data_IF_757556700831
#
_entry.id   IF_757556700831
#
_cell.length_a   1.000
_cell.length_b   1.000
_cell.length_c   1.000
_cell.angle_alpha   90.00
_cell.angle_beta   90.00
_cell.angle_gamma   90.00
#
_symmetry.space_group_name_H-M   'P 1'
#
loop_
_entity.id
_entity.type
_entity.pdbx_description
1 polymer ?
#
# COMPACT_ATOMS: atom_id res chain seq x y z
N UNK A 1 33.51 -26.89 -16.34
CA UNK A 1 33.96 -27.91 -15.87
C UNK A 1 32.09 -28.35 -14.82
N UNK A 2 31.42 -29.46 -15.23
CA UNK A 2 30.42 -29.67 -14.70
C UNK A 2 30.06 -31.22 -14.07
N UNK A 3 30.11 -30.49 -13.09
CA UNK A 3 30.14 -31.87 -12.32
C UNK A 3 28.70 -32.45 -12.26
N UNK A 4 28.40 -33.56 -13.54
CA UNK A 4 27.42 -34.25 -13.62
C UNK A 4 27.39 -35.44 -12.01
N UNK A 5 27.26 -35.45 -11.03
CA UNK A 5 26.99 -36.21 -10.31
C UNK A 5 25.79 -37.60 -10.50
N UNK A 6 26.21 -38.17 -11.32
CA UNK A 6 25.23 -39.95 -10.72
C UNK A 6 24.61 -40.84 -9.90
N UNK A 7 23.37 -39.66 -9.31
CA UNK A 7 22.97 -40.47 -8.43
C UNK A 7 23.41 -42.16 -8.20
N UNK A 8 24.42 -42.33 -7.17
CA UNK A 8 24.69 -43.80 -7.20
C UNK A 8 23.91 -44.88 -7.04
N UNK A 9 23.64 -45.90 -7.47
CA UNK A 9 22.32 -47.14 -6.94
C UNK A 9 22.54 -47.05 -5.59
N UNK A 10 23.59 -46.69 -4.57
CA UNK A 10 23.62 -46.57 -2.97
C UNK A 10 22.24 -45.53 -2.36
N UNK A 11 22.42 -43.85 -3.13
CA UNK A 11 21.38 -43.12 -2.88
C UNK A 11 19.58 -43.68 -3.11
N UNK A 12 19.69 -44.43 -4.06
CA UNK A 12 18.50 -44.71 -4.59
C UNK A 12 17.78 -46.14 -3.46
N UNK A 13 18.54 -47.11 -3.08
CA UNK A 13 18.06 -47.82 -1.77
C UNK A 13 18.05 -46.85 -0.83
N UNK A 14 18.85 -45.90 -0.48
CA UNK A 14 18.33 -45.04 1.18
C UNK A 14 17.36 -44.58 0.81
N UNK A 15 17.30 -44.13 0.05
CA UNK A 15 15.80 -43.26 -0.26
C UNK A 15 14.23 -44.25 -0.16
N UNK A 16 14.69 -45.72 -0.40
CA UNK A 16 13.36 -46.70 -0.85
C UNK A 16 13.44 -47.47 0.50
N UNK A 17 14.85 -47.39 1.40
CA UNK A 17 14.79 -48.36 2.34
C UNK A 17 13.84 -47.68 3.89
N UNK A 18 13.66 -46.57 3.89
CA UNK A 18 12.80 -45.73 5.03
C UNK A 18 11.52 -45.27 4.72
N UNK A 19 11.08 -45.80 5.59
CA UNK A 19 9.08 -45.63 5.38
C UNK A 19 8.98 -44.70 5.12
N UNK A 20 7.26 -44.41 4.23
CA UNK A 20 7.29 -43.28 3.88
C UNK A 20 6.95 -42.45 5.21
N UNK A 21 7.22 -41.16 5.13
CA UNK A 21 6.37 -40.42 6.27
C UNK A 21 5.03 -40.29 6.23
N UNK A 22 4.37 -41.27 7.10
CA UNK A 22 2.86 -40.61 7.31
C UNK A 22 2.55 -39.54 7.52
N UNK A 23 1.37 -38.80 6.02
CA UNK A 23 1.24 -37.80 5.55
C UNK A 23 -0.02 -37.39 7.13
N UNK A 24 0.27 -36.27 8.11
CA UNK A 24 -0.72 -35.86 8.70
C UNK A 24 -1.32 -34.65 8.29
N UNK A 25 -2.87 -34.67 7.28
CA UNK A 25 -3.37 -33.38 6.91
C UNK A 25 -3.25 -32.34 7.85
N UNK A 26 -3.11 -31.50 8.15
CA UNK A 26 -3.16 -30.27 8.69
C UNK A 26 -4.94 -30.34 9.30
N UNK A 27 -5.03 -29.83 10.47
CA UNK A 27 -5.88 -29.59 10.73
C UNK A 27 -6.84 -28.28 10.11
N UNK A 28 -7.75 -28.35 9.56
CA UNK A 28 -8.36 -27.40 9.16
C UNK A 28 -8.75 -26.07 10.61
N UNK A 29 -7.65 -24.63 10.30
CA UNK A 29 -7.77 -24.27 11.15
C UNK A 29 -9.62 -23.68 11.90
N UNK A 30 -9.55 -23.59 12.96
CA UNK A 30 -11.02 -23.18 13.12
C UNK A 30 -11.50 -21.77 13.00
N UNK A 31 -12.65 -21.41 12.20
CA UNK A 31 -12.95 -19.97 11.59
C UNK A 31 -12.35 -19.42 12.96
N UNK A 32 -11.64 -18.14 12.32
CA UNK A 32 -11.72 -17.00 12.62
C UNK A 32 -12.75 -16.16 13.16
N UNK A 33 -13.05 -15.34 14.33
CA UNK A 33 -14.11 -14.45 14.99
C UNK A 33 -14.49 -13.99 13.35
N UNK A 34 -14.15 -13.12 12.90
CA UNK A 34 -14.30 -12.31 11.29
C UNK A 34 -14.90 -13.43 10.34
N UNK A 35 -14.57 -14.49 10.14
CA UNK A 35 -15.08 -15.81 9.44
C UNK A 35 -16.57 -16.09 9.26
N UNK A 36 -17.04 -15.76 11.08
CA UNK A 36 -18.23 -16.35 11.27
C UNK A 36 -19.59 -15.40 10.89
N UNK A 37 -20.30 -15.92 9.82
CA UNK A 37 -21.45 -14.54 9.51
C UNK A 37 -22.40 -14.12 10.72
N UNK A 38 -22.39 -12.90 10.97
CA UNK A 38 -24.09 -12.75 11.55
C UNK A 38 -23.45 -12.18 13.16
N UNK A 39 -24.07 -11.79 14.02
CA UNK A 39 -24.11 -11.34 15.11
C UNK A 39 -23.37 -12.03 15.94
N UNK A 40 -22.54 -11.67 16.99
CA UNK A 40 -22.45 -12.85 18.39
C UNK A 40 -23.48 -13.31 19.13
N UNK A 41 -23.36 -14.40 19.26
CA UNK A 41 -24.02 -15.37 20.45
C UNK A 41 -23.74 -14.97 21.87
N UNK A 42 -24.62 -14.85 22.55
CA UNK A 42 -24.43 -13.95 24.05
C UNK A 42 -23.18 -14.66 24.93
N UNK A 43 -22.82 -16.20 24.31
CA UNK A 43 -21.72 -17.13 25.21
C UNK A 43 -20.60 -16.51 24.13
N UNK A 44 -20.19 -16.20 23.19
CA UNK A 44 -19.52 -15.62 22.24
C UNK A 44 -19.22 -14.07 22.99
N UNK A 45 -19.99 -13.43 22.90
CA UNK A 45 -20.06 -12.08 23.82
C UNK A 45 -19.30 -11.74 25.39
N UNK A 46 -19.45 -12.64 26.14
CA UNK A 46 -19.15 -13.29 27.33
C UNK A 46 -17.84 -13.37 27.22
N UNK A 47 -17.27 -14.48 26.00
CA UNK A 47 -16.05 -14.59 25.71
C UNK A 47 -14.86 -13.97 25.40
N UNK A 48 -15.39 -12.69 24.50
CA UNK A 48 -15.05 -11.70 23.50
C UNK A 48 -14.36 -10.70 24.78
N UNK A 49 -15.55 -10.48 25.86
CA UNK A 49 -15.36 -9.39 26.63
C UNK A 49 -14.47 -9.82 27.99
N UNK A 50 -14.48 -11.15 28.35
CA UNK A 50 -13.28 -11.77 28.37
C UNK A 50 -11.84 -11.73 27.96
N UNK A 51 -11.60 -11.92 26.93
CA UNK A 51 -10.80 -12.04 26.07
C UNK A 51 -10.35 -10.58 25.96
N UNK A 52 -11.11 -9.36 25.68
CA UNK A 52 -10.39 -7.83 25.44
C UNK A 52 -10.04 -7.34 26.80
N UNK A 53 -10.30 -7.63 28.29
CA UNK A 53 -9.81 -7.42 29.41
C UNK A 53 -8.45 -8.36 29.69
N UNK A 54 -8.01 -9.29 28.83
CA UNK A 54 -6.65 -9.43 28.80
C UNK A 54 -5.70 -8.48 27.65
N UNK A 55 -6.29 -9.04 26.88
CA UNK A 55 -5.38 -8.47 25.43
C UNK A 55 -5.52 -7.03 24.79
N UNK A 56 -6.79 -6.31 25.15
CA UNK A 56 -7.05 -4.90 25.16
C UNK A 56 -6.38 -3.73 26.14
N UNK A 57 -5.74 -4.49 27.16
CA UNK A 57 -4.92 -3.49 27.59
C UNK A 57 -3.65 -3.16 27.02
N UNK A 58 -3.70 -1.84 26.94
CA UNK A 58 -2.53 -1.56 26.15
C UNK A 58 -0.89 -1.97 26.94
N UNK A 59 0.05 -3.01 26.58
CA UNK A 59 1.08 -3.13 26.89
C UNK A 59 1.93 -1.98 26.84
N UNK A 60 2.45 -1.33 28.49
CA UNK A 60 3.16 -0.67 28.00
C UNK A 60 4.46 -1.28 27.62
N UNK A 61 5.36 -0.68 26.59
CA UNK A 61 6.75 -1.42 26.31
C UNK A 61 7.32 -1.31 27.76
N UNK A 62 7.52 -2.71 28.21
CA UNK A 62 8.57 -3.41 29.20
C UNK A 62 9.89 -2.39 28.70
N UNK A 63 10.17 -1.62 30.13
CA UNK A 63 11.11 -1.13 30.21
C UNK A 63 12.33 -2.18 30.28
N UNK A 64 13.07 -2.81 29.72
CA UNK A 64 14.21 -3.62 29.85
C UNK A 64 15.34 -3.12 30.53
N UNK A 65 15.36 -3.62 31.94
CA UNK A 65 16.43 -3.43 32.89
C UNK A 65 17.30 -3.96 32.11
N UNK A 66 18.36 -3.24 31.10
CA UNK A 66 19.32 -3.93 30.66
C UNK A 66 20.15 -2.52 29.76
N UNK A 67 19.41 -1.71 29.45
CA UNK A 67 20.29 -0.67 28.53
C UNK A 67 21.13 0.11 29.61
N UNK A 68 21.96 -0.36 30.57
CA UNK A 68 23.37 0.32 30.93
C UNK A 68 23.74 1.35 30.05
N UNK A 69 23.93 2.25 30.23
CA UNK A 69 24.30 3.93 29.61
C UNK A 69 25.76 3.72 29.57
N UNK A 70 26.25 3.09 29.71
CA UNK A 70 28.18 2.44 29.98
C UNK A 70 28.99 1.70 28.99
N UNK A 71 28.77 2.33 27.89
CA UNK A 71 29.80 2.29 27.08
C UNK A 71 30.08 3.61 26.23
N UNK A 72 31.55 3.60 26.93
CA UNK A 72 32.88 4.35 26.06
C UNK A 72 33.57 5.06 27.10
N UNK A 73 34.48 4.04 27.86
CA UNK A 73 35.39 4.40 28.34
C UNK A 73 36.66 3.55 28.19
N UNK A 74 37.07 3.28 27.33
CA UNK A 74 38.75 2.49 26.84
C UNK A 74 38.94 2.86 25.66
N UNK A 75 39.97 3.09 25.41
CA UNK A 75 40.92 3.16 23.63
C UNK A 75 41.23 4.47 23.01
N UNK A 76 42.44 4.97 23.15
CA UNK A 76 42.88 5.51 22.24
C UNK A 76 43.27 6.93 22.17
N UNK A 77 44.01 7.38 22.72
CA UNK A 77 45.33 8.30 22.75
C UNK A 77 45.61 8.38 21.58
N UNK A 78 44.95 9.70 21.12
CA UNK A 78 45.53 9.70 20.03
C UNK A 78 46.00 11.89 19.88
N UNK A 79 46.95 12.21 19.75
CA UNK A 79 47.47 13.53 19.38
C UNK A 79 46.54 14.84 19.33
N UNK A 80 46.26 15.75 20.00
CA UNK A 80 45.37 16.95 20.65
C UNK A 80 45.81 18.10 18.89
N UNK A 81 45.20 17.74 18.21
CA UNK A 81 44.80 18.95 17.47
C UNK A 81 44.08 20.20 18.03
N UNK A 82 44.53 21.36 18.45
CA UNK A 82 44.48 21.94 19.04
C UNK A 82 43.16 23.12 18.78
N UNK A 83 43.22 23.03 17.32
CA UNK A 83 42.14 23.90 17.03
C UNK A 83 40.63 22.75 17.17
N UNK A 84 40.59 22.22 17.09
CA UNK A 84 39.65 21.28 17.75
C UNK A 84 38.67 21.09 19.04
N UNK A 85 39.80 21.72 20.10
CA UNK A 85 39.42 21.90 21.20
C UNK A 85 39.01 23.28 21.61
N UNK A 86 39.09 24.24 20.77
CA UNK A 86 38.70 25.83 21.16
C UNK A 86 37.19 25.90 20.98
N UNK A 87 37.03 25.07 19.46
CA UNK A 87 35.43 25.22 18.85
C UNK A 87 34.89 24.10 20.25
N UNK A 88 35.11 23.58 20.54
CA UNK A 88 34.61 22.29 22.04
C UNK A 88 34.17 23.01 23.50
N UNK A 89 35.62 24.19 23.28
CA UNK A 89 35.06 24.81 24.71
C UNK A 89 34.57 25.57 24.57
N UNK A 90 34.37 26.72 23.45
CA UNK A 90 33.52 27.82 22.74
C UNK A 90 31.78 27.37 23.10
N UNK A 91 32.02 26.03 22.26
CA UNK A 91 30.56 25.55 22.44
C UNK A 91 29.91 25.09 23.82
N UNK A 92 31.04 24.79 24.46
CA UNK A 92 30.47 24.02 26.24
C UNK A 92 30.34 25.85 27.32
N UNK A 93 31.17 26.69 26.84
CA UNK A 93 30.95 27.97 27.43
C UNK A 93 29.74 28.47 26.99
N UNK A 94 29.09 28.68 25.74
CA UNK A 94 27.87 28.33 25.23
C UNK A 94 26.42 28.04 25.58
N UNK A 95 27.09 26.71 25.89
CA UNK A 95 25.85 25.83 26.80
C UNK A 95 25.72 26.25 28.23
N UNK A 96 27.14 26.31 28.41
CA UNK A 96 27.18 26.59 30.14
C UNK A 96 25.96 28.50 30.10
N UNK A 97 26.05 29.33 29.32
CA UNK A 97 25.69 30.36 29.54
C UNK A 97 24.12 30.60 29.14
N UNK A 98 23.99 29.57 28.60
CA UNK A 98 22.16 29.39 27.94
C UNK A 98 21.63 28.57 29.25
N UNK A 99 22.36 27.39 30.40
CA UNK A 99 21.85 27.08 31.50
C UNK A 99 22.04 27.98 32.77
N UNK A 100 22.70 29.05 32.64
CA UNK A 100 23.03 29.92 33.68
C UNK A 100 21.73 31.13 33.67
N UNK A 101 21.21 31.46 32.33
CA UNK A 101 19.95 31.79 32.22
C UNK A 101 18.90 31.25 33.30
N UNK A 102 17.99 32.00 34.09
CA UNK A 102 17.15 31.51 35.11
C UNK A 102 15.60 31.29 34.15
N UNK A 103 15.19 30.43 34.03
CA UNK A 103 14.21 28.92 32.83
C UNK A 103 13.20 30.58 33.23
N UNK A 104 12.40 31.15 32.42
CA UNK A 104 11.44 31.93 31.94
C UNK A 104 10.48 31.66 33.19
N UNK A 105 9.65 31.35 34.74
CA UNK A 105 8.41 31.29 35.41
C UNK A 105 7.57 30.99 34.18
N UNK A 106 7.31 29.65 34.08
CA UNK A 106 5.82 29.46 33.27
C UNK A 106 4.70 29.85 33.67
N UNK A 107 4.02 30.72 33.67
CA UNK A 107 2.83 31.26 34.00
C UNK A 107 1.90 29.60 34.39
N UNK A 108 1.40 30.31 35.82
CA UNK A 108 0.77 28.72 36.62
C UNK A 108 -0.48 28.16 35.27
N UNK A 109 -0.80 26.76 35.05
CA UNK A 109 -1.63 26.50 33.67
C UNK A 109 -3.20 27.37 33.71
N UNK A 110 -3.17 27.83 32.52
CA UNK A 110 -4.62 28.51 32.76
C UNK A 110 -5.27 27.32 32.00
N UNK A 111 -6.12 27.21 33.17
CA UNK A 111 -7.52 25.87 32.82
C UNK A 111 -8.46 26.71 31.33
N UNK A 112 -8.47 25.57 30.23
CA UNK A 112 -9.59 26.55 29.31
C UNK A 112 -11.12 26.44 30.04
N UNK A 113 -11.56 27.45 29.43
CA UNK A 113 -13.10 27.41 29.80
C UNK A 113 -13.63 25.80 29.99
N UNK A 114 -14.44 25.70 30.75
CA UNK A 114 -15.59 24.81 30.54
C UNK A 114 -16.25 24.36 29.89
N UNK A 115 -16.56 23.71 28.99
CA UNK A 115 -17.64 23.63 27.65
C UNK A 115 -18.46 23.92 28.24
N UNK A 116 -19.71 24.42 27.07
CA UNK A 116 -21.13 24.54 27.40
C UNK A 116 -21.82 23.32 27.45
N UNK A 117 -21.35 22.23 26.58
CA UNK A 117 -22.09 20.96 26.89
C UNK A 117 -21.53 19.30 27.30
N UNK A 118 -21.40 19.58 28.71
CA UNK A 118 -20.46 18.21 29.17
C UNK A 118 -20.30 17.03 28.18
N UNK A 119 -21.57 16.43 28.12
CA UNK A 119 -21.89 15.25 27.53
C UNK A 119 -21.60 15.19 25.95
N UNK A 120 -20.81 16.14 25.43
CA UNK A 120 -21.44 16.36 24.07
C UNK A 120 -20.16 15.40 23.52
N UNK A 121 -19.77 13.87 22.44
CA UNK A 121 -19.09 13.63 22.35
C UNK A 121 -18.07 14.41 21.70
N UNK A 122 -16.98 14.63 21.68
CA UNK A 122 -16.33 15.39 21.08
C UNK A 122 -15.49 14.49 20.31
N UNK A 123 -16.16 14.61 19.27
CA UNK A 123 -15.13 13.28 17.98
C UNK A 123 -14.10 14.36 17.14
N UNK A 124 -13.94 15.48 17.51
CA UNK A 124 -12.80 16.37 17.19
C UNK A 124 -11.29 15.87 17.66
N UNK A 125 -11.31 14.62 18.57
CA UNK A 125 -9.71 14.54 18.78
C UNK A 125 -8.95 14.17 18.11
N UNK A 126 -9.45 13.90 16.83
CA UNK A 126 -8.26 13.74 15.92
C UNK A 126 -7.86 14.70 15.26
N UNK A 127 -6.69 14.96 15.76
CA UNK A 127 -5.80 16.02 14.97
C UNK A 127 -5.73 16.07 13.41
N UNK A 128 -6.24 16.91 12.70
CA UNK A 128 -6.58 16.93 11.19
C UNK A 128 -5.21 16.40 10.32
N UNK A 129 -5.44 15.91 9.75
CA UNK A 129 -4.00 14.46 9.27
C UNK A 129 -3.33 15.49 8.79
N UNK A 130 -1.91 15.40 9.41
CA UNK A 130 -0.85 16.37 8.92
C UNK A 130 -0.54 16.35 7.29
N UNK A 131 -0.36 16.93 6.83
CA UNK A 131 0.10 16.57 5.41
C UNK A 131 1.33 15.72 4.95
N UNK A 132 1.16 14.93 4.69
CA UNK A 132 2.55 13.99 4.76
C UNK A 132 3.75 14.34 4.37
N UNK A 133 4.81 14.04 5.61
CA UNK A 133 6.44 14.08 4.83
C UNK A 133 6.89 13.74 3.73
N UNK A 134 6.82 14.99 2.74
CA UNK A 134 7.13 15.04 1.75
C UNK A 134 5.88 15.31 0.12
N UNK A 135 4.70 15.60 0.54
CA UNK A 135 3.76 16.37 -0.45
C UNK A 135 3.75 17.78 -0.29
N UNK A 136 3.48 18.04 -1.43
CA UNK A 136 3.95 19.74 -1.39
C UNK A 136 2.81 19.89 -0.33
N UNK A 137 2.76 21.34 0.57
CA UNK A 137 1.86 21.70 1.96
C UNK A 137 1.06 22.31 0.65
N UNK A 138 1.44 23.11 -0.47
CA UNK A 138 0.52 23.84 -1.12
C UNK A 138 -0.26 22.86 -2.25
N UNK A 139 -1.30 22.87 -2.09
CA UNK A 139 -1.64 21.66 -3.31
C UNK A 139 -1.63 23.05 -4.77
N UNK A 140 -1.32 22.71 -5.96
CA UNK A 140 -1.81 23.64 -7.28
C UNK A 140 -3.10 24.11 -7.34
N UNK A 141 -2.87 25.21 -7.72
CA UNK A 141 -3.90 26.14 -8.28
C UNK A 141 -4.51 25.61 -9.62
N UNK A 142 -5.46 24.75 -9.53
CA UNK A 142 -6.24 24.17 -10.69
C UNK A 142 -7.15 24.90 -10.93
N UNK A 143 -8.11 25.54 -12.23
CA UNK A 143 -8.76 25.97 -12.50
C UNK A 143 -10.00 24.92 -12.28
N UNK A 144 -11.41 25.49 -12.07
CA UNK A 144 -11.89 25.37 -11.70
C UNK A 144 -13.48 24.28 -13.00
N UNK A 145 -13.09 24.84 -13.82
CA UNK A 145 -13.73 24.28 -15.24
C UNK A 145 -11.65 24.48 -16.33
N UNK A 146 -11.88 23.98 -17.14
CA UNK A 146 -11.51 23.79 -18.54
C UNK A 146 -12.02 24.43 -19.82
N UNK A 147 -12.02 25.74 -20.19
CA UNK A 147 -12.65 25.60 -21.71
C UNK A 147 -12.83 24.92 -22.81
N UNK A 148 -11.55 23.74 -23.02
CA UNK A 148 -11.84 22.90 -23.81
C UNK A 148 -10.73 22.09 -23.21
N UNK A 149 -10.85 20.69 -23.50
CA UNK A 149 -9.76 19.37 -23.44
C UNK A 149 -8.28 19.66 -23.61
N UNK A 150 -7.95 20.29 -24.80
CA UNK A 150 -6.60 20.69 -25.06
C UNK A 150 -5.87 21.69 -24.09
N UNK A 151 -6.81 22.33 -23.75
CA UNK A 151 -6.02 23.41 -22.79
C UNK A 151 -6.24 22.86 -20.92
N UNK A 152 -6.78 21.73 -20.67
CA UNK A 152 -6.62 20.91 -19.76
C UNK A 152 -5.74 19.71 -20.09
N UNK A 153 -5.70 19.14 -21.27
CA UNK A 153 -4.37 18.39 -21.22
C UNK A 153 -3.02 19.27 -21.17
N UNK A 154 -2.94 20.50 -21.70
CA UNK A 154 -1.86 21.33 -21.87
C UNK A 154 -1.17 21.59 -20.53
N UNK A 155 -2.40 22.33 -19.61
CA UNK A 155 -2.15 22.23 -18.30
C UNK A 155 -1.38 21.11 -17.34
N UNK A 156 -2.34 19.86 -17.69
CA UNK A 156 -1.77 18.86 -17.00
C UNK A 156 -0.09 18.46 -17.21
N UNK A 157 0.30 18.88 -18.49
CA UNK A 157 1.63 18.34 -18.84
C UNK A 157 2.32 19.32 -18.47
N UNK A 158 1.97 20.37 -18.33
CA UNK A 158 2.48 21.42 -17.74
C UNK A 158 3.59 21.75 -16.25
N UNK A 159 2.18 21.59 -15.57
CA UNK A 159 2.16 21.66 -14.32
C UNK A 159 3.56 20.75 -13.56
N UNK A 160 4.22 21.71 -12.88
CA UNK A 160 5.29 21.28 -12.32
C UNK A 160 4.97 20.91 -10.75
N UNK A 161 5.20 19.62 -9.83
CA UNK A 161 5.46 20.03 -8.03
C UNK A 161 6.75 20.15 -8.69
N UNK A 162 7.24 20.84 -6.72
CA UNK A 162 8.27 21.14 -6.34
C UNK A 162 8.88 19.73 -5.72
N UNK A 163 9.38 19.12 -6.18
CA UNK A 163 10.13 17.40 -5.83
C UNK A 163 11.52 17.96 -4.51
N UNK A 164 10.87 17.49 -3.70
CA UNK A 164 11.88 17.53 -2.32
C UNK A 164 12.99 17.25 -2.72
N UNK A 165 14.59 17.52 -2.34
CA UNK A 165 15.27 16.76 -2.38
C UNK A 165 15.74 15.34 -2.34
N UNK A 166 14.97 14.93 -1.03
CA UNK A 166 15.01 13.50 -0.78
C UNK A 166 14.28 12.78 -1.30
N UNK A 167 13.26 13.52 -1.85
CA UNK A 167 12.12 12.52 -3.05
C UNK A 167 13.37 12.19 -3.98
N UNK A 168 14.27 13.27 -4.58
CA UNK A 168 14.78 13.26 -5.62
C UNK A 168 16.13 12.08 -5.54
N UNK A 169 16.28 11.68 -4.51
CA UNK A 169 17.56 10.55 -4.40
C UNK A 169 16.74 9.23 -3.60
N UNK A 170 15.35 9.39 -3.37
CA UNK A 170 14.70 8.34 -2.36
C UNK A 170 14.95 6.98 -3.70
N UNK A 171 15.77 5.95 -2.89
CA UNK A 171 15.92 4.39 -3.48
C UNK A 171 14.78 3.74 -2.68
N UNK A 172 14.08 3.11 -3.74
CA UNK A 172 12.80 2.34 -3.58
C UNK A 172 13.08 1.04 -2.34
N UNK A 173 12.13 1.15 -1.34
CA UNK A 173 12.73 0.11 -0.78
C UNK A 173 12.51 -1.56 -1.43
N UNK A 174 13.59 -2.55 -0.82
CA UNK A 174 13.42 -3.81 -1.55
C UNK A 174 12.59 -4.40 -1.25
N UNK A 175 10.93 -4.25 -0.82
CA UNK A 175 9.78 -4.64 -0.49
C UNK A 175 8.80 -4.18 -1.34
N UNK A 176 9.15 -2.86 -1.94
CA UNK A 176 8.53 -2.01 -2.88
C UNK A 176 9.23 -2.60 -4.13
N UNK A 177 10.06 -2.82 -4.50
CA UNK A 177 10.48 -3.35 -5.54
C UNK A 177 10.12 -5.03 -5.97
N UNK A 178 9.98 -5.76 -4.51
CA UNK A 178 9.24 -6.82 -4.74
C UNK A 178 7.57 -6.97 -5.31
N UNK A 179 7.05 -5.87 -4.46
CA UNK A 179 5.25 -6.10 -4.70
C UNK A 179 5.27 -5.33 -6.09
N UNK A 180 6.44 -4.51 -6.58
CA UNK A 180 6.01 -3.91 -8.36
C UNK A 180 6.67 -5.02 -9.27
N UNK A 181 7.23 -6.20 -8.90
CA UNK A 181 7.35 -7.53 -9.98
C UNK A 181 5.61 -7.76 -10.37
N UNK A 182 5.66 -8.38 -11.79
CA UNK A 182 4.52 -9.09 -12.06
C UNK A 182 4.29 -10.11 -11.14
N UNK A 183 2.96 -10.24 -10.42
CA UNK A 183 2.97 -11.58 -10.02
C UNK A 183 2.63 -12.98 -11.04
N UNK A 184 3.75 -13.66 -10.87
CA UNK A 184 3.75 -14.86 -11.70
C UNK A 184 2.83 -16.00 -11.44
N UNK A 185 1.31 -15.60 -11.91
CA UNK A 185 0.41 -16.32 -11.27
C UNK A 185 0.91 -17.65 -12.51
N UNK A 186 0.85 -18.80 -11.54
CA UNK A 186 0.88 -20.18 -12.45
C UNK A 186 -0.26 -19.71 -13.80
N UNK A 187 -0.40 -20.07 -14.80
CA UNK A 187 -1.36 -19.84 -15.82
C UNK A 187 -2.08 -20.98 -15.34
N UNK A 188 -3.40 -21.01 -15.16
CA UNK A 188 -4.30 -22.27 -14.40
C UNK A 188 -4.73 -22.98 -16.33
N UNK A 189 -4.16 -22.79 -16.80
CA UNK A 189 -3.74 -23.88 -18.48
C UNK A 189 -2.38 -23.86 -18.96
N UNK A 190 -1.88 -24.84 -19.00
CA UNK A 190 -0.67 -25.19 -20.19
C UNK A 190 -0.82 -23.58 -20.98
N UNK A 191 -0.05 -22.53 -21.03
CA UNK A 191 0.34 -21.58 -22.23
C UNK A 191 0.53 -22.97 -23.30
N UNK A 192 -0.67 -22.19 -24.48
CA UNK A 192 -0.46 -23.39 -25.82
C UNK A 192 0.93 -22.73 -26.31
N UNK A 193 1.38 -23.75 -26.76
CA UNK A 193 2.52 -23.67 -27.53
C UNK A 193 3.14 -22.79 -28.53
N UNK A 194 3.61 -21.64 -28.24
CA UNK A 194 3.97 -20.39 -28.94
C UNK A 194 4.60 -21.44 -30.20
N UNK A 195 3.66 -21.72 -30.93
CA UNK A 195 4.01 -21.56 -32.64
C UNK A 195 4.43 -20.27 -33.31
N UNK A 196 6.03 -20.42 -33.15
CA UNK A 196 6.64 -19.06 -34.42
C UNK A 196 5.70 -18.77 -35.10
N UNK A 197 4.45 -18.65 -35.14
CA UNK A 197 3.64 -18.49 -36.36
C UNK A 197 3.93 -17.03 -36.36
N UNK A 198 4.89 -16.31 -37.07
CA UNK A 198 4.74 -15.15 -37.00
C UNK A 198 3.42 -14.36 -38.04
N UNK A 199 3.01 -13.41 -37.15
CA UNK A 199 1.66 -13.09 -37.13
C UNK A 199 1.46 -12.55 -39.07
N UNK A 200 0.35 -13.24 -39.28
CA UNK A 200 0.32 -12.83 -40.72
C UNK A 200 0.31 -11.61 -41.00
N UNK A 201 1.32 -11.67 -42.01
CA UNK A 201 2.01 -10.00 -42.43
C UNK A 201 0.60 -9.03 -42.94
N UNK A 202 0.43 -7.56 -42.20
CA UNK A 202 -1.10 -7.09 -42.71
C UNK A 202 -0.94 -6.66 -44.19
N UNK A 203 -2.42 -7.73 -44.74
CA UNK A 203 -2.23 -7.37 -46.02
C UNK A 203 -2.92 -6.40 -46.50
N UNK A 204 -3.16 -5.20 -46.89
CA UNK A 204 -4.46 -4.51 -47.55
C UNK A 204 -5.32 -5.40 -48.16
N UNK A 205 -6.93 -5.05 -48.16
CA UNK A 205 -8.12 -5.74 -48.49
C UNK A 205 -7.43 -5.50 -49.74
N UNK A 206 -8.32 -6.26 -50.17
CA UNK A 206 -8.34 -6.20 -51.27
C UNK A 206 -9.91 -5.15 -51.98
N UNK A 207 -9.76 -4.55 -53.11
CA UNK A 207 -11.09 -3.98 -53.21
C UNK A 207 -12.33 -5.10 -53.13
N UNK A 208 -12.22 -5.91 -53.99
CA UNK A 208 -13.41 -7.02 -53.11
C UNK A 208 -13.82 -7.41 -52.10
N UNK A 209 -12.61 -7.71 -51.36
CA UNK A 209 -12.73 -7.76 -49.77
C UNK A 209 -12.90 -6.35 -49.38
N UNK A 210 -12.69 -5.56 -49.48
CA UNK A 210 -13.28 -4.47 -48.41
C UNK A 210 -14.63 -3.90 -49.04
N UNK A 211 -14.95 -4.32 -50.28
CA UNK A 211 -16.52 -4.11 -50.87
C UNK A 211 -17.67 -5.32 -49.75
N UNK A 212 -16.95 -6.56 -49.47
CA UNK A 212 -17.39 -7.04 -48.82
C UNK A 212 -17.69 -6.99 -47.32
N UNK A 213 -16.53 -6.32 -46.68
CA UNK A 213 -16.16 -6.09 -46.05
C UNK A 213 -17.34 -4.96 -45.26
N UNK A 214 -17.24 -4.02 -46.11
CA UNK A 214 -18.31 -2.51 -46.21
C UNK A 214 -19.82 -3.07 -45.85
N UNK A 215 -20.07 -4.37 -46.74
CA UNK A 215 -21.49 -4.81 -46.75
C UNK A 215 -21.65 -5.93 -45.54
N UNK A 216 -20.76 -6.46 -44.99
CA UNK A 216 -21.04 -6.66 -43.60
C UNK A 216 -21.08 -6.10 -42.86
N UNK A 217 -20.28 -4.72 -42.49
CA UNK A 217 -20.11 -3.98 -41.38
C UNK A 217 -21.90 -3.18 -41.21
N UNK A 218 -22.37 -2.79 -42.70
CA UNK A 218 -23.50 -2.37 -43.01
C UNK A 218 -24.83 -3.48 -42.34
N UNK A 219 -24.57 -4.50 -42.38
CA UNK A 219 -25.79 -5.77 -42.04
C UNK A 219 -25.06 -5.60 -40.69
N UNK A 220 -24.23 -5.53 -39.83
CA UNK A 220 -24.31 -5.46 -38.60
C UNK A 220 -24.64 -4.16 -37.90
N UNK A 221 -24.41 -3.00 -38.54
CA UNK A 221 -24.70 -2.14 -38.11
C UNK A 221 -26.31 -1.86 -38.48
N UNK A 222 -27.10 -2.86 -38.77
CA UNK A 222 -28.58 -2.52 -38.35
C UNK A 222 -28.80 -3.45 -37.27
N UNK A 223 -29.85 -2.61 -36.19
CA UNK A 223 -30.17 -3.05 -35.19
C UNK A 223 -30.86 -4.53 -34.83
N UNK A 224 -30.33 -5.22 -34.01
CA UNK A 224 -31.09 -6.70 -34.10
C UNK A 224 -32.63 -7.36 -33.67
N UNK A 225 -33.17 -7.57 -34.55
CA UNK A 225 -34.80 -7.85 -34.37
C UNK A 225 -34.94 -7.28 -32.85
N UNK A 226 -34.15 -8.42 -31.36
CA UNK A 226 -34.69 -8.15 -30.37
C UNK A 226 -34.14 -6.87 -29.94
N UNK A 227 -33.04 -6.32 -30.70
CA UNK A 227 -33.04 -4.68 -29.84
C UNK A 227 -34.48 -3.84 -30.42
N UNK A 228 -35.18 -4.02 -31.66
CA UNK A 228 -35.87 -3.05 -32.39
C UNK A 228 -37.34 -3.94 -31.47
N UNK A 229 -37.51 -5.11 -30.91
CA UNK A 229 -38.75 -5.42 -30.15
C UNK A 229 -38.86 -4.60 -28.70
N UNK A 230 -37.22 -4.27 -28.25
CA UNK A 230 -37.36 -3.91 -27.06
C UNK A 230 -37.72 -2.21 -26.77
N UNK A 231 -37.28 -1.94 -27.95
CA UNK A 231 -37.64 -0.48 -28.70
C UNK A 231 -39.14 0.04 -28.81
N UNK A 232 -40.02 -0.80 -29.67
CA UNK A 232 -41.36 -1.25 -29.65
C UNK A 232 -41.91 -1.32 -28.83
N UNK A 233 -41.60 -2.18 -27.27
CA UNK A 233 -42.38 -1.76 -25.87
C UNK A 233 -42.10 -0.75 -24.88
N UNK A 234 -41.51 1.02 -25.51
CA UNK A 234 -41.20 1.71 -24.69
C UNK A 234 -42.28 2.80 -24.96
N UNK A 235 -43.21 2.06 -25.20
CA UNK A 235 -45.28 2.91 -25.19
C UNK A 235 -45.35 2.74 -23.68
N UNK A 236 -44.68 3.75 -22.95
CA UNK A 236 -45.81 3.71 -21.68
C UNK A 236 -46.95 4.58 -21.38
N UNK A 237 -47.48 4.53 -22.75
CA UNK A 237 -48.86 5.63 -22.86
C UNK A 237 -49.76 4.82 -23.45
N UNK A 238 -49.92 3.42 -24.30
CA UNK A 238 -51.16 2.71 -24.34
C UNK A 238 -51.46 1.52 -24.43
N UNK A 239 -51.06 1.25 -22.61
CA UNK A 239 -51.39 -0.51 -22.18
C UNK A 239 -52.76 0.41 -20.80
N UNK A 240 -53.95 1.09 -20.87
CA UNK A 240 -54.99 0.44 -20.47
C UNK A 240 -56.06 0.82 -21.22
N UNK A 241 -56.23 -0.41 -22.03
CA UNK A 241 -57.81 -0.30 -22.74
C UNK A 241 -57.89 -2.16 -22.68
N UNK A 242 -59.16 -2.60 -21.67
CA UNK A 242 -59.19 -3.75 -22.05
C UNK A 242 -58.61 -5.24 -21.70
#
# INVERSE_FOLDING_TARGET
MSNHRCSTQHDWLERNSRPKPIFRSPCAPEPTRWQKPGPMNRDEWVNFYKWCLVNAVPQFPAQNPGQSYNRLSSGYGKSFNSTKNEKRKKHLEEVASALSQPRWQRNKYHAPPKPEFPYRPNLGYYKAPKPERGRPVEKPKVPCCFQHDDIKAEFWSTIRFPVSKRAQHAVPSRKICELSRPRTAKPHCPFPEIRNDKPPRRTKMSSRQWRAHLQRLDYLAKPSPRALAELACNCRICCDCH
#
